data_IF_612632197733
#
_entry.id   IF_612632197733
#
_cell.length_a   1.000
_cell.length_b   1.000
_cell.length_c   1.000
_cell.angle_alpha   90.00
_cell.angle_beta   90.00
_cell.angle_gamma   90.00
#
_symmetry.space_group_name_H-M   'P 1'
#
loop_
_entity.id
_entity.type
_entity.pdbx_description
1 polymer ?
#
# COMPACT_ATOMS: atom_id res chain seq x y z
N UNK A 1 -4.71 7.78 -12.67
CA UNK A 1 -4.45 7.82 -11.19
C UNK A 1 -5.74 7.72 -10.11
N UNK A 2 -5.67 7.44 -8.73
CA UNK A 2 -7.14 7.01 -7.83
C UNK A 2 -6.35 7.93 -6.85
N UNK A 3 -7.36 8.72 -6.19
CA UNK A 3 -7.62 9.49 -4.61
C UNK A 3 -8.19 8.37 -3.62
N UNK A 4 -7.40 7.70 -2.65
CA UNK A 4 -7.62 7.39 -1.08
C UNK A 4 -7.85 8.78 -0.34
N UNK A 5 -8.84 9.03 0.07
CA UNK A 5 -9.57 9.26 1.25
C UNK A 5 -9.73 8.45 2.54
N UNK A 6 -8.60 8.71 3.31
CA UNK A 6 -8.24 7.88 4.55
C UNK A 6 -9.65 8.38 5.62
N UNK A 7 -9.34 6.94 6.82
CA UNK A 7 -10.52 7.26 7.63
C UNK A 7 -10.19 8.75 8.55
N UNK A 8 -11.55 9.09 9.23
CA UNK A 8 -11.49 10.30 10.30
C UNK A 8 -11.12 9.47 11.71
N UNK A 9 -10.07 10.23 12.25
CA UNK A 9 -8.86 9.80 13.33
C UNK A 9 -7.71 9.07 12.53
N UNK A 10 -7.46 9.02 11.53
CA UNK A 10 -6.22 8.34 10.86
C UNK A 10 -5.27 9.51 11.32
N UNK A 11 -3.92 9.62 12.01
CA UNK A 11 -3.03 10.37 12.49
C UNK A 11 -1.90 10.52 11.33
N UNK A 12 -2.03 11.55 10.92
CA UNK A 12 -0.83 12.30 10.26
C UNK A 12 0.23 11.50 9.95
N UNK A 13 1.05 11.17 11.72
CA UNK A 13 2.41 10.69 11.81
C UNK A 13 2.55 9.36 11.06
N UNK A 14 1.25 8.42 11.80
CA UNK A 14 1.17 6.85 11.16
C UNK A 14 0.85 6.72 9.84
N UNK A 15 0.06 7.92 9.42
CA UNK A 15 0.33 7.43 7.67
C UNK A 15 1.31 7.91 7.01
N UNK A 16 2.34 8.94 7.03
CA UNK A 16 3.29 9.31 6.66
C UNK A 16 4.56 7.65 7.28
N UNK A 17 4.74 6.90 8.35
CA UNK A 17 5.36 6.16 8.70
C UNK A 17 5.24 5.26 7.45
N UNK A 18 3.48 4.33 7.78
CA UNK A 18 3.37 3.87 6.52
C UNK A 18 3.99 3.88 5.19
N UNK A 19 3.20 5.38 4.47
CA UNK A 19 3.84 5.42 3.53
C UNK A 19 5.74 5.14 2.65
N UNK A 20 6.39 6.08 3.96
CA UNK A 20 7.86 5.60 4.22
C UNK A 20 8.28 4.24 3.88
N UNK A 21 7.74 3.25 4.72
CA UNK A 21 7.64 1.54 4.41
C UNK A 21 7.99 1.59 2.20
N UNK A 22 6.22 1.76 2.20
CA UNK A 22 6.03 1.42 0.92
C UNK A 22 7.15 2.55 -0.65
N UNK A 23 7.94 2.96 0.30
CA UNK A 23 8.72 4.21 -0.45
C UNK A 23 10.36 2.81 -0.65
N UNK A 24 10.67 2.06 0.99
CA UNK A 24 11.62 1.38 0.59
C UNK A 24 11.83 -0.05 -0.80
N UNK A 25 13.36 0.77 -1.14
CA UNK A 25 14.08 0.01 -1.86
C UNK A 25 14.07 -1.55 -1.85
N UNK A 26 13.11 -2.10 -0.33
CA UNK A 26 12.83 -3.87 -0.12
C UNK A 26 11.85 -4.02 -0.31
N UNK A 27 11.12 -3.26 -0.91
CA UNK A 27 9.90 -3.50 -1.73
C UNK A 27 9.28 -2.91 -2.88
N UNK A 28 10.49 -2.61 -3.36
CA UNK A 28 10.07 -2.47 -5.51
C UNK A 28 10.04 -3.89 -5.89
N UNK A 29 8.61 -3.31 -6.89
CA UNK A 29 8.11 -4.24 -7.32
C UNK A 29 6.92 -5.35 -6.62
N UNK A 30 7.18 -5.39 -5.39
CA UNK A 30 6.12 -5.97 -4.25
C UNK A 30 4.53 -5.27 -3.59
N UNK A 31 4.97 -3.85 -3.83
CA UNK A 31 3.92 -2.76 -3.42
C UNK A 31 3.79 -1.53 -4.35
N UNK A 32 2.55 -1.11 -5.03
CA UNK A 32 2.44 0.14 -5.80
C UNK A 32 3.21 1.41 -4.67
N UNK A 33 3.23 2.23 -5.24
CA UNK A 33 4.01 3.36 -4.44
C UNK A 33 2.80 4.56 -4.83
N UNK A 34 2.85 5.36 -3.78
CA UNK A 34 1.43 6.68 -3.65
C UNK A 34 2.46 7.49 -4.68
N UNK A 35 1.76 8.05 -5.47
CA UNK A 35 1.92 9.35 -6.08
C UNK A 35 1.99 10.54 -5.55
N UNK A 36 3.08 10.95 -4.70
CA UNK A 36 3.28 12.20 -3.95
C UNK A 36 3.17 11.78 -2.23
N UNK A 37 3.03 12.50 -1.56
CA UNK A 37 2.97 12.68 -0.14
C UNK A 37 1.48 12.41 0.36
N UNK A 38 1.64 12.94 1.67
CA UNK A 38 -0.14 12.88 2.60
C UNK A 38 -0.55 14.24 2.01
N UNK A 39 -2.00 14.68 1.60
CA UNK A 39 -2.43 15.65 1.46
C UNK A 39 -3.27 15.89 2.24
N UNK A 40 -3.79 16.85 2.81
CA UNK A 40 -5.23 17.38 3.45
C UNK A 40 -6.46 17.98 2.51
N UNK A 41 -7.46 17.47 2.69
CA UNK A 41 -8.55 17.74 1.47
C UNK A 41 -9.62 17.53 2.46
N UNK A 42 -10.79 18.91 2.66
CA UNK A 42 -11.70 18.93 3.80
C UNK A 42 -11.75 18.14 4.98
N UNK A 43 -11.24 18.70 5.41
CA UNK A 43 -10.41 18.07 6.81
C UNK A 43 -10.23 16.25 7.03
N UNK A 44 -9.89 16.30 5.91
CA UNK A 44 -9.60 14.44 5.38
C UNK A 44 -8.02 14.22 4.78
N UNK A 45 -7.54 13.57 5.37
CA UNK A 45 -6.23 12.91 4.45
C UNK A 45 -6.32 12.10 3.20
N UNK A 46 -5.53 12.63 2.15
CA UNK A 46 -5.92 11.80 1.19
C UNK A 46 -4.36 11.56 0.97
N UNK A 47 -4.11 10.32 -0.33
CA UNK A 47 -3.24 9.79 -1.01
C UNK A 47 -3.53 9.54 -2.20
N UNK A 48 -2.17 9.77 -3.35
CA UNK A 48 -2.68 9.89 -4.73
C UNK A 48 -1.65 8.16 -5.38
N UNK A 49 -2.15 7.30 -5.80
CA UNK A 49 -1.88 6.10 -6.15
C UNK A 49 -2.04 5.81 -7.93
N UNK A 50 -1.13 5.33 -8.58
CA UNK A 50 -1.59 4.98 -10.19
C UNK A 50 -2.72 3.89 -10.04
N UNK A 51 -3.39 4.04 -10.77
CA UNK A 51 -5.07 2.98 -11.23
C UNK A 51 -3.96 2.29 -11.44
N UNK A 52 -4.28 1.14 -11.38
CA UNK A 52 -4.54 -0.26 -12.17
C UNK A 52 -5.64 -0.37 -12.65
N UNK A 53 -5.23 -2.17 -13.27
CA UNK A 53 -6.68 -2.89 -14.11
C UNK A 53 -6.92 -3.77 -13.56
N UNK A 54 -8.60 -3.24 -12.61
CA UNK A 54 -9.18 -4.55 -11.92
C UNK A 54 -9.07 -6.01 -13.05
N UNK A 55 -8.88 -7.27 -11.78
CA UNK A 55 -9.18 -8.16 -12.34
C UNK A 55 -10.84 -8.31 -12.57
N UNK A 56 -11.03 -9.15 -13.71
CA UNK A 56 -12.82 -9.46 -14.15
C UNK A 56 -13.16 -10.38 -13.08
N UNK A 57 -14.47 -9.71 -12.22
CA UNK A 57 -14.63 -10.89 -11.53
C UNK A 57 -15.53 -12.06 -11.88
N UNK A 58 -16.22 -12.19 -13.03
CA UNK A 58 -16.71 -12.87 -14.13
C UNK A 58 -15.97 -13.53 -14.60
N UNK A 59 -14.91 -13.26 -14.59
CA UNK A 59 -13.21 -14.83 -15.89
C UNK A 59 -12.72 -15.41 -14.57
N UNK A 60 -13.27 -16.02 -13.55
CA UNK A 60 -12.76 -17.02 -12.69
C UNK A 60 -11.43 -17.44 -13.17
N UNK A 61 -11.46 -18.27 -14.22
CA UNK A 61 -10.32 -18.80 -15.07
C UNK A 61 -9.32 -18.25 -15.61
N UNK A 62 -9.33 -16.90 -15.21
CA UNK A 62 -8.10 -15.87 -15.85
C UNK A 62 -7.39 -15.06 -14.05
N UNK A 63 -7.68 -15.68 -12.96
CA UNK A 63 -7.31 -15.30 -12.04
C UNK A 63 -5.91 -15.55 -11.73
N UNK A 64 -5.06 -14.24 -11.40
CA UNK A 64 -3.38 -14.34 -11.42
C UNK A 64 -3.36 -15.50 -10.40
N UNK A 65 -3.49 -16.79 -9.89
CA UNK A 65 -3.29 -17.29 -8.84
C UNK A 65 -2.13 -17.16 -8.66
N UNK A 66 -1.18 -17.94 -9.83
CA UNK A 66 -0.03 -17.98 -9.62
C UNK A 66 1.29 -17.24 -9.46
N UNK A 67 1.30 -15.79 -10.46
CA UNK A 67 1.52 -15.01 -9.66
C UNK A 67 1.34 -14.40 -8.41
N UNK A 68 0.16 -14.03 -8.01
CA UNK A 68 -0.49 -13.60 -6.40
C UNK A 68 0.64 -14.57 -5.69
N UNK A 69 0.44 -16.03 -5.57
CA UNK A 69 1.43 -16.55 -4.58
C UNK A 69 2.91 -16.16 -5.11
N UNK A 70 3.60 -16.37 -6.04
CA UNK A 70 4.77 -15.78 -5.86
C UNK A 70 5.23 -14.23 -5.74
N UNK A 71 4.12 -13.35 -5.59
CA UNK A 71 4.04 -12.42 -5.14
C UNK A 71 4.02 -12.15 -3.86
N UNK A 72 3.53 -12.97 -2.83
CA UNK A 72 3.07 -12.87 -1.56
C UNK A 72 4.78 -13.76 -1.13
N UNK A 73 4.75 -14.84 -1.45
CA UNK A 73 6.28 -15.49 -1.19
C UNK A 73 7.26 -14.58 -0.67
N UNK A 74 7.64 -13.63 -2.29
CA UNK A 74 8.64 -12.44 -2.12
C UNK A 74 8.38 -11.82 -1.04
N UNK A 75 7.02 -11.14 -0.52
CA UNK A 75 6.62 -10.15 0.32
C UNK A 75 7.43 -10.59 1.57
N UNK A 76 6.62 -12.02 1.71
CA UNK A 76 7.11 -12.48 3.17
C UNK A 76 8.46 -12.87 3.23
N UNK A 77 9.23 -12.58 2.43
CA UNK A 77 10.65 -13.18 2.87
C UNK A 77 11.72 -11.78 2.79
N UNK A 78 11.16 -10.77 3.09
CA UNK A 78 11.36 -9.05 2.80
C UNK A 78 11.81 -9.14 4.77
N UNK A 79 13.27 -8.84 4.69
CA UNK A 79 13.66 -8.74 6.40
C UNK A 79 12.74 -7.71 7.19
N UNK A 80 12.11 -7.37 8.12
CA UNK A 80 11.62 -6.60 8.58
C UNK A 80 13.07 -5.16 9.12
N UNK A 81 14.18 -5.71 8.67
CA UNK A 81 15.17 -4.96 9.26
C UNK A 81 15.93 -3.80 7.85
N UNK A 82 15.37 -4.69 7.33
CA UNK A 82 15.37 -3.36 5.83
C UNK A 82 14.49 -2.75 5.53
N UNK A 83 12.91 -2.51 6.56
CA UNK A 83 12.13 -1.21 6.41
C UNK A 83 12.32 -0.32 7.41
N UNK A 84 12.33 1.37 7.03
CA UNK A 84 12.09 1.95 7.62
C UNK A 84 11.18 2.11 9.05
N UNK A 85 11.80 1.97 10.22
CA UNK A 85 10.66 2.05 11.51
C UNK A 85 11.17 3.07 12.67
N UNK A 86 10.34 2.90 13.45
CA UNK A 86 8.89 1.72 14.30
C UNK A 86 7.45 1.90 12.87
N UNK A 87 7.23 0.80 12.64
CA UNK A 87 5.71 1.56 12.24
C UNK A 87 4.75 1.09 13.13
N UNK A 88 3.58 2.20 12.87
CA UNK A 88 2.19 1.56 14.13
C UNK A 88 2.00 0.45 13.69
N UNK A 89 1.34 0.48 14.81
CA UNK A 89 0.95 -1.00 15.15
C UNK A 89 -0.51 -1.14 13.57
N UNK A 90 0.02 -2.70 13.28
CA UNK A 90 -1.81 -3.14 12.53
C UNK A 90 -3.00 -2.27 12.70
N UNK A 91 -3.72 -1.84 11.60
CA UNK A 91 -4.81 -1.49 12.22
C UNK A 91 -5.79 -2.26 11.20
N UNK A 92 -6.83 -3.09 11.70
CA UNK A 92 -8.13 -2.94 11.30
C UNK A 92 -9.27 -2.73 11.96
N UNK A 93 -10.52 -2.84 11.99
CA UNK A 93 -11.77 -3.21 12.87
C UNK A 93 -11.03 -3.32 14.25
#
# INVERSE_FOLDING_TARGET
MVVKTHAVGVGLAGLRARLRVVRSAALDGLVVRPLGGVEERRGRLVTRWPRGEPVDPAAPERYPWGEAGALLRRLHAVPLTALPGPLPAAGGP
#
